data_IF_029453704508
#
_entry.id   IF_029453704508
#
_cell.length_a   1.000
_cell.length_b   1.000
_cell.length_c   1.000
_cell.angle_alpha   90.00
_cell.angle_beta   90.00
_cell.angle_gamma   90.00
#
_symmetry.space_group_name_H-M   'P 1'
#
loop_
_entity.id
_entity.type
_entity.pdbx_description
1 polymer ?
#
# COMPACT_ATOMS: atom_id res chain seq x y z
N UNK A 1 15.70 13.07 20.26
CA UNK A 1 15.46 12.20 18.41
C UNK A 1 14.40 11.93 18.99
N UNK A 2 13.55 11.66 17.78
CA UNK A 2 12.08 10.68 18.10
C UNK A 2 12.07 9.83 16.84
N UNK A 3 13.51 9.20 16.39
CA UNK A 3 13.31 8.12 15.37
C UNK A 3 14.64 7.10 15.59
N UNK A 4 13.90 6.05 15.19
CA UNK A 4 15.11 4.89 15.39
C UNK A 4 15.04 3.96 14.12
N UNK A 5 16.35 4.16 13.04
CA UNK A 5 16.71 3.68 12.28
C UNK A 5 17.11 2.35 12.30
N UNK A 6 16.28 1.28 11.25
CA UNK A 6 17.37 -0.07 11.35
C UNK A 6 17.48 -0.56 9.87
N UNK A 7 18.63 -0.30 9.44
CA UNK A 7 19.05 -0.92 8.23
C UNK A 7 19.50 -2.28 7.86
N UNK A 8 19.24 -3.41 6.96
CA UNK A 8 19.44 -4.47 6.36
C UNK A 8 19.64 -4.39 4.66
N UNK A 9 20.95 -4.21 4.82
CA UNK A 9 21.29 -3.44 3.18
C UNK A 9 21.30 -5.36 2.19
N UNK A 10 20.94 -5.19 1.25
CA UNK A 10 21.10 -6.28 -0.14
C UNK A 10 22.46 -6.82 0.01
N UNK A 11 23.62 -6.70 0.32
CA UNK A 11 24.54 -7.41 0.68
C UNK A 11 24.91 -8.66 2.32
N UNK A 12 23.54 -8.02 3.37
CA UNK A 12 23.76 -8.73 4.09
C UNK A 12 22.93 -10.20 3.81
N UNK A 13 23.57 -11.52 4.77
CA UNK A 13 22.72 -12.54 4.72
C UNK A 13 20.94 -12.38 4.85
N UNK A 14 20.37 -13.36 3.89
CA UNK A 14 18.82 -13.30 4.29
C UNK A 14 18.54 -13.62 5.34
N UNK A 15 19.15 -14.46 6.25
CA UNK A 15 18.76 -14.50 7.39
C UNK A 15 18.64 -12.98 8.38
N UNK A 16 19.77 -12.55 8.73
CA UNK A 16 19.74 -10.83 9.07
C UNK A 16 18.79 -10.00 8.63
N UNK A 17 18.30 -9.63 7.08
CA UNK A 17 17.52 -9.12 6.67
C UNK A 17 16.26 -9.47 7.08
N UNK A 18 15.79 -11.07 7.86
CA UNK A 18 14.49 -11.18 8.42
C UNK A 18 14.89 -11.11 9.66
N UNK A 19 15.97 -11.05 10.30
CA UNK A 19 15.97 -10.66 11.94
C UNK A 19 15.80 -9.26 12.44
N UNK A 20 16.26 -8.55 11.26
CA UNK A 20 16.30 -7.07 11.27
C UNK A 20 15.14 -6.38 11.45
N UNK A 21 13.85 -6.98 10.07
CA UNK A 21 12.58 -6.93 10.28
C UNK A 21 11.93 -7.13 11.67
N UNK A 22 12.31 -8.30 12.01
CA UNK A 22 11.43 -8.66 13.61
C UNK A 22 11.85 -7.69 14.69
N UNK A 23 13.28 -7.28 14.51
CA UNK A 23 14.21 -6.26 15.39
C UNK A 23 13.22 -5.05 15.58
N UNK A 24 12.87 -4.23 14.49
CA UNK A 24 12.38 -3.45 13.87
C UNK A 24 10.70 -3.06 14.74
N UNK A 25 10.35 -4.41 14.08
CA UNK A 25 8.60 -4.71 14.75
C UNK A 25 8.87 -4.82 16.34
N UNK A 26 9.78 -5.43 16.90
CA UNK A 26 10.03 -5.66 18.52
C UNK A 26 10.24 -4.20 19.18
N UNK A 27 11.25 -3.40 18.73
CA UNK A 27 11.25 -2.08 19.11
C UNK A 27 10.17 -0.80 18.60
N UNK A 28 9.26 -1.09 17.94
CA UNK A 28 8.16 -0.33 17.95
C UNK A 28 7.17 -0.84 18.64
N UNK A 29 6.74 -1.87 19.26
CA UNK A 29 5.90 -3.13 20.06
C UNK A 29 6.68 -2.23 21.83
N UNK A 30 7.84 -2.29 21.94
CA UNK A 30 8.36 -1.51 23.08
C UNK A 30 7.89 -0.04 23.08
N UNK A 31 8.05 0.95 22.09
CA UNK A 31 7.21 2.12 22.25
C UNK A 31 5.95 2.34 22.75
N UNK A 32 4.71 1.22 21.60
CA UNK A 32 3.38 1.17 21.87
C UNK A 32 3.38 0.35 23.10
N UNK A 33 4.16 -0.53 23.78
CA UNK A 33 3.78 -0.70 25.36
C UNK A 33 4.05 0.07 26.35
N UNK A 34 4.94 1.14 25.60
CA UNK A 34 5.13 2.57 26.76
C UNK A 34 4.21 3.38 26.67
N UNK A 35 3.07 3.61 25.74
CA UNK A 35 1.79 4.20 25.76
C UNK A 35 2.08 5.25 24.78
N UNK A 36 3.04 4.61 23.51
CA UNK A 36 3.40 5.95 22.29
C UNK A 36 2.84 5.42 21.39
N UNK A 37 2.33 6.22 20.77
CA UNK A 37 2.04 6.16 19.45
C UNK A 37 3.25 6.19 17.88
N UNK A 38 3.06 5.32 17.36
CA UNK A 38 4.53 4.79 16.77
C UNK A 38 4.19 5.23 14.90
N UNK A 39 4.89 5.87 14.30
CA UNK A 39 5.25 5.61 13.36
C UNK A 39 6.30 4.36 12.53
N UNK A 40 5.54 3.19 11.65
CA UNK A 40 6.04 1.98 11.88
C UNK A 40 6.66 2.04 10.39
N UNK A 41 7.56 2.13 9.79
CA UNK A 41 7.54 2.10 8.02
C UNK A 41 9.05 1.18 7.64
N UNK A 42 8.14 0.49 6.93
CA UNK A 42 8.95 -0.73 6.30
C UNK A 42 9.07 -0.63 4.95
N UNK A 43 10.65 -0.44 4.55
CA UNK A 43 11.03 -0.78 2.75
C UNK A 43 11.91 -1.81 2.65
N UNK A 44 11.15 -2.87 1.98
CA UNK A 44 10.06 -2.98 0.99
C UNK A 44 9.74 -4.62 2.19
N UNK A 45 8.34 -4.95 2.18
CA UNK A 45 7.65 -6.22 2.29
C UNK A 45 8.47 -6.90 1.28
N UNK A 46 8.23 -6.75 -0.01
CA UNK A 46 8.76 -7.36 -0.96
C UNK A 46 10.27 -8.17 -0.77
N UNK A 47 11.17 -7.33 -0.29
CA UNK A 47 12.50 -7.88 0.48
C UNK A 47 12.56 -8.66 1.34
N UNK A 48 11.73 -8.70 2.15
CA UNK A 48 11.79 -9.24 3.59
C UNK A 48 10.87 -10.92 2.65
N UNK A 49 10.11 -10.71 1.94
CA UNK A 49 9.46 -11.93 1.12
C UNK A 49 10.45 -12.38 0.51
N UNK A 50 11.63 -12.24 -0.54
CA UNK A 50 12.22 -12.24 -0.96
C UNK A 50 13.86 -13.21 -0.17
N UNK A 51 13.98 -12.29 0.86
CA UNK A 51 14.75 -13.16 2.13
C UNK A 51 13.85 -14.61 3.05
N UNK A 52 12.69 -14.40 2.93
CA UNK A 52 12.14 -15.54 3.89
C UNK A 52 12.03 -16.58 2.28
N UNK A 53 11.93 -16.58 1.27
CA UNK A 53 12.30 -17.18 -0.02
C UNK A 53 13.32 -17.97 0.00
N UNK A 54 14.34 -17.19 0.09
CA UNK A 54 15.80 -17.56 0.07
C UNK A 54 16.21 -18.66 1.05
N UNK A 55 15.96 -18.24 2.76
CA UNK A 55 16.11 -19.03 3.64
C UNK A 55 14.82 -20.46 3.50
N UNK A 56 14.05 -20.32 3.07
CA UNK A 56 13.11 -21.78 3.12
C UNK A 56 13.78 -22.52 2.16
N UNK A 57 13.63 -21.92 0.81
CA UNK A 57 14.30 -22.88 -0.19
C UNK A 57 15.58 -23.46 0.84
N UNK A 58 16.78 -22.96 1.12
CA UNK A 58 17.99 -23.35 1.07
C UNK A 58 17.53 -24.28 2.24
N UNK A 59 16.74 -24.47 3.02
CA UNK A 59 16.38 -25.11 4.32
C UNK A 59 15.14 -26.59 3.45
N UNK A 60 15.13 -26.88 2.18
CA UNK A 60 14.53 -27.80 1.77
C UNK A 60 13.07 -27.72 1.24
N UNK A 61 12.56 -26.35 1.25
CA UNK A 61 10.86 -26.19 1.55
C UNK A 61 11.00 -25.87 -0.26
N UNK A 62 9.88 -26.86 -0.96
CA UNK A 62 9.60 -26.77 -2.10
C UNK A 62 8.95 -25.53 -2.81
N UNK A 63 9.39 -24.63 -3.81
CA UNK A 63 8.73 -23.74 -4.43
C UNK A 63 7.55 -23.91 -4.76
N UNK A 64 6.52 -22.71 -4.58
CA UNK A 64 5.57 -22.98 -4.92
C UNK A 64 5.29 -21.43 -6.07
N UNK A 65 4.06 -21.21 -6.15
CA UNK A 65 3.48 -19.58 -7.10
C UNK A 65 4.73 -18.88 -7.07
N UNK A 66 4.95 -18.45 -8.02
CA UNK A 66 6.00 -17.85 -8.57
C UNK A 66 7.56 -17.87 -8.13
N UNK A 67 7.76 -18.96 -7.54
CA UNK A 67 8.87 -19.73 -6.81
C UNK A 67 8.84 -19.10 -5.40
N UNK A 68 8.05 -18.66 -4.51
CA UNK A 68 7.65 -18.57 -3.55
C UNK A 68 7.53 -19.82 -2.48
N UNK A 69 7.63 -19.67 -1.49
CA UNK A 69 7.44 -21.27 -0.54
C UNK A 69 6.37 -20.84 0.38
N UNK A 70 5.74 -22.04 0.95
CA UNK A 70 4.68 -21.50 1.86
C UNK A 70 4.62 -20.58 2.90
N UNK A 71 5.76 -21.16 3.42
CA UNK A 71 6.02 -20.70 4.43
C UNK A 71 6.33 -18.65 4.31
N UNK A 72 6.51 -18.18 3.66
CA UNK A 72 6.50 -16.88 3.16
C UNK A 72 5.14 -16.11 3.44
N UNK A 73 4.24 -16.73 2.69
CA UNK A 73 3.03 -16.65 3.43
C UNK A 73 1.94 -16.90 4.42
N UNK A 74 3.03 -17.70 5.12
CA UNK A 74 2.17 -17.98 6.49
C UNK A 74 3.19 -16.64 7.25
N UNK A 75 4.54 -16.16 7.52
CA UNK A 75 4.67 -15.30 8.53
C UNK A 75 4.64 -13.52 7.49
N UNK A 76 4.30 -13.81 6.30
CA UNK A 76 3.47 -12.32 6.47
C UNK A 76 2.51 -11.65 6.91
N UNK A 77 1.47 -12.23 7.50
CA UNK A 77 0.21 -12.17 8.58
C UNK A 77 0.65 -11.65 9.73
N UNK A 78 1.76 -12.99 9.82
CA UNK A 78 2.39 -12.50 11.76
C UNK A 78 3.15 -11.52 11.89
N UNK A 79 4.04 -11.05 10.87
CA UNK A 79 4.92 -9.71 11.00
C UNK A 79 3.77 -8.36 10.62
N UNK A 80 2.93 -8.46 9.56
CA UNK A 80 1.83 -7.72 9.45
C UNK A 80 1.33 -7.01 10.40
N UNK A 81 0.45 -8.06 11.45
CA UNK A 81 -0.45 -8.15 12.15
C UNK A 81 0.19 -7.29 13.15
N UNK A 82 1.84 -7.33 13.60
CA UNK A 82 1.94 -6.72 14.84
C UNK A 82 2.10 -5.50 14.93
N UNK A 83 1.71 -4.98 13.83
CA UNK A 83 1.12 -3.01 13.76
C UNK A 83 -0.31 -3.52 14.03
N UNK A 84 -1.17 -2.09 14.88
CA UNK A 84 -2.02 -1.73 15.22
C UNK A 84 -2.09 -1.21 16.84
N UNK A 85 -3.59 -1.17 17.49
CA UNK A 85 -3.67 -0.96 18.75
C UNK A 85 -3.48 -1.84 19.66
N UNK A 86 -3.59 -0.91 20.76
CA UNK A 86 -3.58 -2.28 22.26
C UNK A 86 -4.33 -1.67 23.03
N UNK A 87 -5.56 -2.32 23.92
CA UNK A 87 -6.26 -1.65 24.43
C UNK A 87 -5.39 -1.22 25.89
N UNK A 88 -5.39 -0.16 26.42
CA UNK A 88 -4.54 0.64 27.28
C UNK A 88 -3.17 0.65 27.38
N UNK A 89 -2.64 0.62 25.88
CA UNK A 89 -1.37 1.16 25.34
C UNK A 89 -1.38 2.11 24.39
N UNK A 90 -0.56 2.56 23.62
CA UNK A 90 -0.42 3.38 22.65
C UNK A 90 -0.52 2.70 21.56
N UNK A 91 -0.20 3.09 20.39
CA UNK A 91 -0.32 2.58 18.74
C UNK A 91 0.92 2.17 17.96
N UNK A 92 0.65 1.69 17.04
CA UNK A 92 1.31 1.53 15.61
C UNK A 92 0.98 1.51 14.41
N UNK A 93 1.19 2.19 13.98
CA UNK A 93 0.32 3.01 12.10
C UNK A 93 1.81 2.48 11.43
N UNK A 94 1.73 1.00 10.88
CA UNK A 94 2.06 0.55 10.14
C UNK A 94 2.12 0.88 8.47
N UNK A 95 3.26 1.40 7.80
CA UNK A 95 3.26 1.67 6.29
C UNK A 95 4.40 0.72 5.37
N UNK A 96 3.76 -0.29 4.92
CA UNK A 96 5.04 -1.04 4.13
C UNK A 96 4.60 -0.44 2.92
N UNK A 97 6.22 -0.93 2.11
CA UNK A 97 6.21 -0.26 0.76
C UNK A 97 6.04 -1.96 0.10
N UNK A 98 5.68 -2.04 -1.08
CA UNK A 98 5.60 -3.07 -1.69
C UNK A 98 6.33 -2.63 -3.57
N UNK A 99 7.11 -3.78 -3.39
CA UNK A 99 7.32 -3.54 -5.25
C UNK A 99 7.32 -4.31 -5.75
N UNK A 100 6.19 -3.58 -6.82
CA UNK A 100 5.20 -4.81 -7.75
C UNK A 100 5.97 -4.62 -9.29
N UNK A 101 6.39 -6.07 -9.36
CA UNK A 101 7.47 -6.02 -10.67
C UNK A 101 6.37 -5.78 -12.20
N UNK A 102 6.81 -4.59 -12.95
CA UNK A 102 5.62 -4.59 -14.19
C UNK A 102 4.65 -4.34 -14.24
N UNK A 103 3.99 -4.13 -12.66
CA UNK A 103 2.72 -3.45 -12.76
C UNK A 103 1.61 -4.38 -12.37
N UNK A 104 2.66 -5.75 -12.35
CA UNK A 104 1.63 -6.63 -11.93
C UNK A 104 0.42 -6.95 -10.69
N UNK A 105 -0.12 -6.46 -10.03
CA UNK A 105 -1.31 -6.20 -9.43
C UNK A 105 -1.20 -7.47 -8.62
N UNK A 106 -1.32 -9.18 -9.60
CA UNK A 106 -1.78 -9.81 -9.14
C UNK A 106 -0.35 -11.00 -8.66
N UNK A 107 0.70 -10.05 -8.53
CA UNK A 107 1.45 -10.65 -8.04
C UNK A 107 1.72 -11.39 -6.82
N UNK A 108 1.81 -12.87 -6.08
CA UNK A 108 1.40 -13.28 -5.36
C UNK A 108 1.75 -12.26 -4.11
N UNK A 109 2.87 -11.91 -3.67
CA UNK A 109 3.22 -11.04 -2.45
C UNK A 109 1.98 -9.74 -2.36
N UNK A 110 1.99 -8.98 -3.27
CA UNK A 110 0.68 -7.73 -3.75
C UNK A 110 -0.13 -8.46 -3.19
N UNK A 111 -0.72 -9.37 -3.66
CA UNK A 111 -1.86 -10.18 -3.45
C UNK A 111 -2.06 -10.63 -2.25
N UNK A 112 -1.32 -11.10 -1.68
CA UNK A 112 -1.13 -11.29 -0.11
C UNK A 112 -1.59 -10.08 1.21
N UNK A 113 -0.38 -9.58 0.47
CA UNK A 113 0.02 -8.11 1.25
C UNK A 113 -1.49 -6.77 1.46
N UNK A 114 -2.13 -7.47 -0.08
CA UNK A 114 -3.64 -6.09 0.12
C UNK A 114 -4.69 -7.10 0.72
N UNK A 115 -4.62 -8.27 0.81
CA UNK A 115 -5.62 -9.38 1.73
C UNK A 115 -5.03 -8.90 3.23
N UNK A 116 -4.27 -8.71 3.73
CA UNK A 116 -3.94 -8.72 5.16
C UNK A 116 -4.27 -7.04 5.35
N UNK A 117 -3.95 -6.13 4.79
CA UNK A 117 -3.51 -4.74 4.95
C UNK A 117 -5.06 -4.01 4.96
N UNK A 118 -5.40 -3.18 5.91
CA UNK A 118 -6.34 -2.35 5.87
C UNK A 118 -6.71 -1.24 4.38
N UNK A 119 -5.42 -1.58 3.72
CA UNK A 119 -5.34 -0.54 2.65
C UNK A 119 -4.75 -0.41 1.91
N UNK A 120 -4.50 0.07 0.75
CA UNK A 120 -3.31 0.01 0.07
C UNK A 120 -3.25 1.75 -0.91
N UNK A 121 -2.18 2.72 -0.97
CA UNK A 121 -1.94 2.94 -2.24
C UNK A 121 -1.32 3.39 -3.15
N UNK A 122 -1.87 3.11 -4.31
CA UNK A 122 -1.31 2.67 -5.74
C UNK A 122 -0.75 3.83 -6.25
N UNK A 123 1.02 3.48 -6.55
CA UNK A 123 1.42 4.85 -7.38
C UNK A 123 1.41 4.02 -8.72
N UNK A 124 0.79 5.30 -9.62
CA UNK A 124 0.80 5.55 -11.32
C UNK A 124 1.77 5.54 -11.82
N UNK A 125 2.52 5.08 -12.97
CA UNK A 125 3.58 5.29 -13.50
C UNK A 125 3.18 6.51 -14.39
N UNK A 126 1.76 5.80 -15.13
CA UNK A 126 1.40 6.80 -16.25
C UNK A 126 0.82 8.56 -15.53
N UNK A 127 1.19 8.70 -14.12
CA UNK A 127 0.50 9.55 -13.71
C UNK A 127 2.15 10.21 -13.23
N UNK A 128 3.48 9.53 -12.77
CA UNK A 128 4.49 10.12 -12.89
C UNK A 128 4.37 10.44 -14.22
N UNK A 129 4.87 9.54 -15.61
CA UNK A 129 4.67 10.37 -16.80
C UNK A 129 4.33 11.59 -17.11
N UNK A 130 3.60 12.01 -16.60
CA UNK A 130 2.74 13.17 -16.80
C UNK A 130 2.51 14.14 -15.97
N UNK A 131 4.03 13.73 -15.11
CA UNK A 131 4.67 14.89 -13.99
C UNK A 131 3.73 15.04 -13.01
N UNK A 132 2.45 14.27 -12.54
CA UNK A 132 1.94 14.40 -11.82
C UNK A 132 2.43 13.69 -10.38
N UNK A 133 2.52 14.50 -9.17
CA UNK A 133 3.67 13.90 -7.96
C UNK A 133 2.64 14.56 -7.22
N UNK A 134 1.98 14.14 -6.18
CA UNK A 134 2.32 12.49 -5.47
C UNK A 134 1.61 11.29 -6.96
N UNK A 135 2.40 10.66 -7.32
CA UNK A 135 1.89 9.90 -8.65
C UNK A 135 0.70 9.16 -8.06
N UNK A 136 -0.05 9.31 -7.01
CA UNK A 136 -1.32 8.49 -6.13
C UNK A 136 -2.39 8.25 -7.60
N UNK A 137 -2.65 6.77 -7.94
CA UNK A 137 -3.85 6.75 -8.53
C UNK A 137 -5.16 6.39 -7.75
N UNK A 138 -5.77 7.48 -7.09
CA UNK A 138 -6.81 7.66 -6.08
C UNK A 138 -7.94 6.48 -6.57
N UNK A 139 -8.50 6.41 -7.77
CA UNK A 139 -9.29 5.38 -8.23
C UNK A 139 -8.77 4.14 -8.01
N UNK A 140 -7.83 3.90 -7.95
CA UNK A 140 -7.20 2.28 -7.38
C UNK A 140 -6.77 1.93 -5.99
N UNK A 141 -6.55 2.75 -5.79
CA UNK A 141 -6.50 2.97 -4.13
C UNK A 141 -7.63 3.16 -3.40
N UNK A 142 -7.22 2.12 -2.23
CA UNK A 142 -8.47 1.46 -1.26
C UNK A 142 -8.25 1.68 0.32
N UNK A 143 -9.24 2.18 1.18
CA UNK A 143 -9.01 2.22 2.41
C UNK A 143 -10.38 1.30 2.89
N UNK A 144 -10.00 0.10 3.47
CA UNK A 144 -11.07 -0.55 4.25
C UNK A 144 -12.05 -0.08 5.31
N UNK A 145 -11.20 0.59 6.57
CA UNK A 145 -11.55 1.35 7.77
C UNK A 145 -12.09 2.77 7.74
N UNK A 146 -11.70 3.68 6.13
CA UNK A 146 -12.44 4.79 6.35
C UNK A 146 -13.93 5.31 6.48
N UNK A 147 -14.72 4.24 6.27
CA UNK A 147 -15.99 4.82 6.62
C UNK A 147 -16.81 4.46 7.90
N UNK A 148 -15.42 3.49 9.05
CA UNK A 148 -15.46 4.09 10.13
C UNK A 148 -15.15 5.37 10.84
N UNK A 149 -14.01 5.12 10.14
CA UNK A 149 -12.96 6.35 11.17
C UNK A 149 -13.02 8.27 10.86
N UNK A 150 -13.84 8.14 9.74
CA UNK A 150 -13.96 9.28 9.00
C UNK A 150 -15.54 10.15 9.19
N UNK A 151 -15.70 11.36 9.54
CA UNK A 151 -17.22 11.85 9.56
C UNK A 151 -17.94 11.48 7.94
N UNK A 152 -19.48 11.59 8.55
CA UNK A 152 -20.06 11.58 7.25
C UNK A 152 -20.10 12.72 5.97
N UNK A 153 -19.71 13.67 6.72
CA UNK A 153 -19.60 14.93 5.60
C UNK A 153 -18.44 14.55 5.05
N UNK A 154 -17.21 13.88 5.25
CA UNK A 154 -16.30 13.38 4.17
C UNK A 154 -16.40 12.78 3.66
N UNK A 155 -17.41 11.75 3.94
CA UNK A 155 -17.71 10.51 3.22
C UNK A 155 -18.62 10.93 1.99
N UNK A 156 -19.45 11.67 2.37
CA UNK A 156 -19.94 12.01 1.13
C UNK A 156 -19.26 12.84 0.37
N UNK A 157 -18.36 13.90 0.71
CA UNK A 157 -17.39 14.37 -0.10
C UNK A 157 -16.15 14.04 -1.44
N UNK A 158 -15.61 13.06 -0.02
CA UNK A 158 -14.89 11.88 -0.82
C UNK A 158 -15.23 10.87 -2.15
N UNK A 159 -16.73 10.33 -1.81
CA UNK A 159 -17.39 9.90 -2.68
C UNK A 159 -17.92 10.86 -3.73
N UNK A 160 -18.33 11.78 -3.72
CA UNK A 160 -18.35 12.46 -5.10
C UNK A 160 -17.14 12.74 -5.81
N UNK A 161 -15.89 13.42 -5.00
CA UNK A 161 -14.64 13.42 -5.53
C UNK A 161 -14.16 12.28 -6.96
N UNK A 162 -14.73 10.82 -6.42
CA UNK A 162 -14.13 9.66 -6.65
C UNK A 162 -15.04 9.65 -8.03
N UNK A 163 -16.59 9.86 -8.10
CA UNK A 163 -17.35 9.80 -8.96
C UNK A 163 -17.02 10.44 -9.88
N UNK A 164 -16.40 12.02 -9.56
CA UNK A 164 -15.60 13.04 -10.71
C UNK A 164 -14.91 12.31 -11.45
N UNK A 165 -13.99 11.86 -10.56
CA UNK A 165 -12.68 11.42 -11.05
C UNK A 165 -12.48 10.11 -12.31
N UNK A 166 -13.81 9.01 -11.66
CA UNK A 166 -14.15 7.95 -12.32
C UNK A 166 -14.66 8.57 -13.51
N UNK A 167 -15.81 9.23 -13.61
CA UNK A 167 -16.03 9.92 -14.64
C UNK A 167 -15.67 10.65 -16.26
N UNK A 168 -14.56 11.09 -15.47
CA UNK A 168 -12.99 12.01 -16.35
C UNK A 168 -12.41 11.00 -17.04
N UNK A 169 -12.41 9.77 -16.16
CA UNK A 169 -11.25 8.71 -16.69
C UNK A 169 -11.90 8.13 -17.89
N UNK A 170 -13.29 7.54 -17.80
CA UNK A 170 -14.17 7.05 -18.41
C UNK A 170 -14.27 7.66 -19.82
N UNK A 171 -14.18 9.38 -19.90
CA UNK A 171 -14.42 9.88 -21.24
C UNK A 171 -13.37 10.60 -21.42
N UNK A 172 -11.81 10.36 -20.85
CA UNK A 172 -10.51 11.05 -21.09
C UNK A 172 -10.10 10.44 -22.74
N UNK A 173 -10.21 9.63 -23.19
CA UNK A 173 -9.92 9.22 -24.73
C UNK A 173 -10.45 10.04 -25.84
N UNK A 174 -12.02 9.99 -25.32
CA UNK A 174 -12.93 10.45 -25.98
C UNK A 174 -12.48 11.98 -26.26
N UNK A 175 -12.26 12.70 -24.85
CA UNK A 175 -11.53 14.02 -24.62
C UNK A 175 -10.38 14.60 -25.24
N UNK A 176 -9.75 13.50 -25.86
CA UNK A 176 -8.52 13.95 -26.24
C UNK A 176 -8.48 13.69 -27.75
N UNK A 177 -8.79 12.74 -27.92
CA UNK A 177 -9.20 12.58 -29.21
C UNK A 177 -10.33 13.80 -29.67
N UNK A 178 -10.73 14.88 -29.35
CA UNK A 178 -11.74 15.97 -29.28
C UNK A 178 -13.26 15.13 -30.36
N UNK A 179 -13.41 13.79 -29.64
CA UNK A 179 -14.94 13.30 -29.96
C UNK A 179 -16.06 13.57 -28.65
N UNK A 180 -15.55 14.14 -27.56
CA UNK A 180 -16.67 14.05 -26.60
C UNK A 180 -17.97 15.25 -27.20
N UNK A 181 -19.10 15.45 -27.32
CA UNK A 181 -19.71 17.16 -27.32
C UNK A 181 -20.38 17.36 -26.02
N UNK A 182 -19.80 18.19 -25.45
CA UNK A 182 -19.86 19.05 -24.42
C UNK A 182 -21.65 19.23 -24.36
N UNK A 183 -22.83 18.56 -23.14
CA UNK A 183 -23.83 18.77 -22.77
C UNK A 183 -24.79 17.53 -23.46
N UNK A 184 -23.84 16.46 -23.41
CA UNK A 184 -24.15 14.85 -23.84
C UNK A 184 -24.37 13.88 -22.36
N UNK A 185 -23.22 14.54 -21.81
CA UNK A 185 -23.40 13.50 -20.47
C UNK A 185 -23.07 14.89 -18.96
N UNK A 186 -24.31 15.31 -18.26
CA UNK A 186 -24.02 16.38 -17.43
C UNK A 186 -22.82 15.66 -16.46
N UNK A 187 -22.35 14.87 -16.05
CA UNK A 187 -21.74 14.18 -15.38
C UNK A 187 -20.50 13.95 -15.60
N UNK A 188 -19.77 13.92 -16.69
CA UNK A 188 -18.87 14.13 -17.77
C UNK A 188 -18.56 15.77 -17.38
N UNK A 189 -19.81 16.30 -18.01
CA UNK A 189 -19.29 17.92 -18.24
C UNK A 189 -18.94 18.64 -16.89
N UNK A 190 -19.22 17.90 -15.48
CA UNK A 190 -19.27 18.61 -14.28
C UNK A 190 -17.18 18.18 -14.02
N UNK A 191 -17.14 16.61 -14.42
CA UNK A 191 -15.76 16.59 -13.97
C UNK A 191 -15.19 17.13 -14.98
N UNK A 192 -14.92 17.52 -16.04
CA UNK A 192 -14.00 18.18 -16.86
C UNK A 192 -13.94 19.71 -16.50
N UNK A 193 -14.91 20.34 -15.80
CA UNK A 193 -14.96 21.71 -15.20
C UNK A 193 -14.13 21.80 -14.19
N UNK A 194 -13.72 21.07 -13.35
CA UNK A 194 -13.19 20.76 -11.86
C UNK A 194 -11.79 19.97 -11.88
N UNK A 195 -11.87 18.81 -13.01
CA UNK A 195 -10.91 18.09 -12.86
C UNK A 195 -9.10 18.60 -12.57
N UNK A 196 -8.74 19.71 -12.98
CA UNK A 196 -7.71 20.67 -12.66
C UNK A 196 -7.52 21.10 -11.76
N UNK A 197 -8.60 21.25 -10.50
CA UNK A 197 -8.60 21.53 -8.93
C UNK A 197 -8.96 20.58 -8.60
N UNK A 198 -8.53 19.33 -8.63
CA UNK A 198 -8.48 18.10 -8.00
C UNK A 198 -7.10 17.57 -7.55
#
# INVERSE_FOLDING_TARGET
KRSVVIVATSDTSALIRLRSAHLACSVAEFFRDNNKDVLFMMDSITRFSMAQREVSLSSGEPPGQKGYTPSVFSKLPKLMERAGNVEGKGSITGIYSVLVEGGDMDEPITDAVRAISDGHIQLSRDLAAKNHFPAIDVLSSISRVMSKVVSKEHKIVSSFLRDLMASYKEAEELINVGAYLPGTNPKIDKAVKVIDDI
#
